data_IF_381917379896
#
_entry.id   IF_381917379896
#
_cell.length_a   1.000
_cell.length_b   1.000
_cell.length_c   1.000
_cell.angle_alpha   90.00
_cell.angle_beta   90.00
_cell.angle_gamma   90.00
#
_symmetry.space_group_name_H-M   'P 1'
#
loop_
_entity.id
_entity.type
_entity.pdbx_description
1 polymer ?
#
# COMPACT_ATOMS: atom_id res chain seq x y z
N UNK A 1 -6.72 6.81 20.86
CA UNK A 1 -6.68 6.94 19.61
C UNK A 1 -5.64 5.93 19.31
N UNK A 2 -4.23 6.08 19.09
CA UNK A 2 -2.97 5.78 18.65
C UNK A 2 -2.84 4.34 18.81
N UNK A 3 -3.15 4.16 19.96
CA UNK A 3 -3.05 2.36 19.81
C UNK A 3 -4.29 1.65 19.56
N UNK A 4 -5.39 2.34 19.18
CA UNK A 4 -5.89 1.19 18.49
C UNK A 4 -5.88 1.25 17.17
N UNK A 5 -5.23 2.55 16.83
CA UNK A 5 -4.81 2.81 15.08
C UNK A 5 -3.88 1.70 15.01
N UNK A 6 -2.98 1.63 15.90
CA UNK A 6 -1.77 0.64 15.66
C UNK A 6 -1.95 -0.92 15.55
N UNK A 7 -3.00 -0.92 16.34
CA UNK A 7 -3.52 -2.76 16.08
C UNK A 7 -4.21 -2.65 15.05
N UNK A 8 -5.37 -2.11 14.32
CA UNK A 8 -6.06 -2.19 12.45
C UNK A 8 -5.19 -2.07 11.61
N UNK A 9 -4.39 -0.87 11.90
CA UNK A 9 -3.52 -0.59 10.86
C UNK A 9 -3.31 -1.97 10.06
N UNK A 10 -3.41 -2.06 8.58
CA UNK A 10 -2.85 -3.10 7.87
C UNK A 10 -1.35 -3.32 7.77
N UNK A 11 -0.30 -2.17 7.73
CA UNK A 11 1.19 -2.06 8.11
C UNK A 11 1.14 -2.15 8.79
N UNK A 12 2.87 -3.11 9.16
CA UNK A 12 3.85 -3.48 9.83
C UNK A 12 4.40 -1.94 10.38
N UNK A 13 4.68 -1.49 11.60
CA UNK A 13 5.41 -0.09 11.85
C UNK A 13 6.84 -0.25 11.70
N UNK A 14 7.38 -1.44 11.54
CA UNK A 14 9.02 -1.98 11.29
C UNK A 14 9.60 -2.49 10.28
N UNK A 15 8.99 -2.11 9.26
CA UNK A 15 9.36 -2.58 8.04
C UNK A 15 10.40 -1.76 7.68
N UNK A 16 11.61 -1.91 6.40
CA UNK A 16 12.57 -1.14 6.28
C UNK A 16 11.68 -0.64 5.08
N UNK A 17 12.46 0.70 4.87
CA UNK A 17 11.82 1.61 4.25
C UNK A 17 12.63 1.03 2.48
N UNK A 18 13.82 0.70 2.43
CA UNK A 18 14.60 0.13 1.28
C UNK A 18 13.82 -0.73 0.90
N UNK A 19 13.12 -1.57 1.66
CA UNK A 19 12.28 -3.19 1.10
C UNK A 19 10.90 -2.45 0.60
N UNK A 20 10.38 -1.28 0.88
CA UNK A 20 9.15 -0.71 0.67
C UNK A 20 9.29 -0.18 -1.02
N UNK A 21 10.54 0.41 -1.00
CA UNK A 21 10.85 0.94 -2.46
C UNK A 21 10.51 -0.58 -3.71
N UNK A 22 11.60 -1.38 -3.22
CA UNK A 22 11.53 -2.96 -4.13
C UNK A 22 10.07 -3.72 -4.22
N UNK A 23 9.31 -2.87 -3.10
CA UNK A 23 8.39 -4.14 -2.99
C UNK A 23 7.30 -3.68 -4.37
N UNK A 24 7.25 -2.13 -4.31
CA UNK A 24 6.45 -1.59 -5.02
C UNK A 24 6.92 -1.48 -6.75
N UNK A 25 8.05 -1.69 -6.52
CA UNK A 25 8.92 -2.10 -7.98
C UNK A 25 8.86 -3.14 -8.75
N UNK A 26 8.63 -4.10 -8.03
CA UNK A 26 8.76 -5.54 -8.58
C UNK A 26 6.96 -6.07 -8.82
N UNK A 27 6.07 -5.05 -8.19
CA UNK A 27 4.82 -5.78 -8.68
C UNK A 27 5.35 -4.15 -9.49
N UNK A 28 5.09 -3.30 -9.64
CA UNK A 28 5.11 -2.60 -11.13
C UNK A 28 5.72 -3.62 -12.44
N UNK A 29 6.50 -3.95 -12.18
CA UNK A 29 7.31 -4.85 -13.03
C UNK A 29 6.67 -6.17 -13.25
N UNK A 30 6.37 -6.88 -12.46
CA UNK A 30 5.15 -8.41 -12.87
C UNK A 30 3.97 -7.34 -13.80
N UNK A 31 3.51 -6.33 -13.01
CA UNK A 31 1.75 -6.14 -14.00
C UNK A 31 2.61 -5.73 -16.09
N UNK A 32 3.76 -4.83 -15.53
CA UNK A 32 4.23 -4.62 -17.25
C UNK A 32 4.87 -5.89 -18.23
N UNK A 33 4.94 -6.89 -17.18
CA UNK A 33 5.51 -8.30 -17.63
C UNK A 33 3.66 -9.22 -18.46
N UNK A 34 2.88 -8.50 -17.51
CA UNK A 34 1.91 -9.27 -17.78
C UNK A 34 0.76 -8.70 -18.86
N UNK A 35 1.78 -7.61 -19.34
CA UNK A 35 1.19 -6.74 -20.81
C UNK A 35 0.16 -5.46 -20.33
N UNK A 36 0.59 -5.31 -18.90
CA UNK A 36 -0.42 -3.69 -18.33
C UNK A 36 0.12 -2.47 -18.80
N UNK A 37 -0.13 -1.53 -19.50
CA UNK A 37 0.47 0.03 -19.81
C UNK A 37 -0.42 0.70 -19.81
N UNK A 38 -1.08 0.76 -18.54
CA UNK A 38 -1.86 1.99 -17.99
C UNK A 38 -0.65 3.20 -17.65
N UNK A 39 -0.74 4.05 -17.24
CA UNK A 39 0.01 5.19 -16.88
C UNK A 39 0.38 5.20 -15.59
N UNK A 40 0.13 4.38 -15.07
CA UNK A 40 1.16 4.74 -13.18
C UNK A 40 1.95 2.91 -13.32
N UNK A 41 1.85 2.08 -13.80
CA UNK A 41 2.55 1.17 -14.38
C UNK A 41 3.94 1.45 -15.02
N UNK A 42 3.82 2.41 -15.53
CA UNK A 42 5.12 2.76 -16.53
C UNK A 42 6.12 3.29 -15.65
N UNK A 43 7.70 2.90 -16.04
CA UNK A 43 9.19 2.85 -15.40
C UNK A 43 9.16 4.48 -15.17
N UNK A 44 8.30 5.73 -15.05
CA UNK A 44 8.88 6.74 -14.63
C UNK A 44 8.02 6.96 -13.78
N UNK A 45 7.11 6.29 -12.79
CA UNK A 45 6.26 5.77 -11.63
C UNK A 45 7.84 5.08 -11.02
N UNK A 46 8.64 4.21 -11.52
CA UNK A 46 9.28 3.52 -10.16
C UNK A 46 10.48 4.78 -9.87
N UNK A 47 10.65 5.85 -10.91
CA UNK A 47 11.59 6.88 -10.73
C UNK A 47 10.72 7.77 -9.79
N UNK A 48 9.72 8.34 -10.08
CA UNK A 48 8.70 9.13 -8.79
C UNK A 48 8.62 8.34 -7.51
N UNK A 49 8.27 7.21 -7.16
CA UNK A 49 8.47 6.52 -6.36
C UNK A 49 9.26 6.76 -5.12
N UNK A 50 10.83 6.24 -6.08
CA UNK A 50 12.00 6.64 -5.52
C UNK A 50 12.67 8.04 -4.91
N UNK A 51 12.28 8.92 -5.25
CA UNK A 51 12.09 10.43 -4.95
C UNK A 51 11.63 10.69 -4.13
N UNK A 52 10.43 9.94 -3.84
CA UNK A 52 8.95 10.20 -2.70
C UNK A 52 9.47 9.58 -1.38
N UNK A 53 9.99 8.45 -1.58
CA UNK A 53 10.62 7.99 -0.51
C UNK A 53 11.98 8.66 0.09
N UNK A 54 13.02 8.85 -0.63
CA UNK A 54 14.00 9.59 -0.23
C UNK A 54 13.42 10.73 0.53
N UNK A 55 12.70 11.34 -0.33
CA UNK A 55 12.18 12.60 0.51
C UNK A 55 11.60 12.48 1.87
N UNK A 56 10.58 11.69 1.68
CA UNK A 56 9.61 11.47 3.05
C UNK A 56 10.83 10.62 4.16
N UNK A 57 12.12 9.80 3.96
CA UNK A 57 12.95 9.38 4.86
C UNK A 57 14.11 10.09 5.41
N UNK A 58 14.62 10.96 4.69
CA UNK A 58 15.27 12.48 4.68
C UNK A 58 14.52 13.52 6.09
N UNK A 59 13.48 13.32 6.21
CA UNK A 59 12.49 13.65 7.07
C UNK A 59 11.95 13.13 8.28
N UNK A 60 12.47 11.81 8.38
CA UNK A 60 11.98 10.93 9.24
C UNK A 60 10.25 10.58 9.32
N UNK A 61 9.65 11.10 8.12
CA UNK A 61 8.24 10.79 8.30
C UNK A 61 7.83 9.37 7.07
N UNK A 62 7.96 8.50 8.20
CA UNK A 62 8.24 6.66 7.98
C UNK A 62 6.56 6.36 7.35
N UNK A 63 5.93 7.01 8.89
CA UNK A 63 4.25 6.68 8.65
C UNK A 63 3.81 6.69 7.61
N UNK A 64 3.75 8.54 7.44
CA UNK A 64 3.57 9.21 5.64
C UNK A 64 4.09 8.18 4.78
N UNK A 65 5.09 7.93 4.70
CA UNK A 65 6.23 6.93 3.78
C UNK A 65 5.29 5.33 3.27
N UNK A 66 5.11 5.13 4.56
CA UNK A 66 3.89 3.57 4.35
C UNK A 66 2.78 4.16 3.90
N UNK A 67 2.05 5.29 4.52
CA UNK A 67 0.92 5.22 3.84
C UNK A 67 0.65 5.29 2.23
N UNK A 68 1.56 6.42 2.21
CA UNK A 68 1.76 6.39 0.41
C UNK A 68 1.99 5.46 -0.40
N UNK A 69 2.70 4.39 -0.17
CA UNK A 69 3.56 3.16 -0.40
C UNK A 69 1.94 2.36 -0.62
N UNK A 70 1.50 1.93 0.51
CA UNK A 70 0.28 1.45 0.47
C UNK A 70 -0.50 2.19 -0.31
N UNK A 71 -0.80 3.45 -0.61
CA UNK A 71 -1.67 4.02 -1.64
C UNK A 71 -1.15 3.87 -3.18
N UNK A 72 0.05 3.31 -3.60
CA UNK A 72 0.26 3.40 -4.77
C UNK A 72 0.29 2.11 -5.16
N UNK A 73 0.53 1.06 -4.15
CA UNK A 73 0.11 -0.64 -4.39
C UNK A 73 -1.54 -0.55 -4.59
N UNK A 74 -2.63 0.13 -3.77
CA UNK A 74 -3.86 0.46 -3.95
C UNK A 74 -4.16 0.80 -5.38
N UNK A 75 -3.43 2.05 -5.89
CA UNK A 75 -3.46 2.19 -7.40
C UNK A 75 -3.56 1.30 -8.53
N UNK A 76 -2.56 0.92 -8.23
CA UNK A 76 -2.06 -0.19 -9.14
C UNK A 76 -3.14 -1.46 -9.25
N UNK A 77 -3.40 -1.94 -8.18
CA UNK A 77 -5.14 -2.95 -8.00
C UNK A 77 -6.08 -2.02 -8.81
N UNK A 78 -6.69 -0.67 -8.41
CA UNK A 78 -7.64 0.01 -9.30
C UNK A 78 -7.51 0.08 -10.59
N UNK A 79 -6.63 -0.01 -11.36
CA UNK A 79 -6.03 0.18 -12.69
C UNK A 79 -6.38 -1.32 -13.45
N UNK A 80 -5.93 -2.20 -12.69
CA UNK A 80 -5.24 -3.48 -13.13
C UNK A 80 -6.47 -4.58 -12.45
N UNK A 81 -6.78 -4.71 -11.78
CA UNK A 81 -8.05 -5.60 -11.15
C UNK A 81 -9.02 -6.44 -12.16
N UNK A 82 -9.30 -5.66 -13.43
CA UNK A 82 -9.94 -6.16 -14.18
C UNK A 82 -11.31 -6.42 -13.90
N UNK A 83 -12.07 -5.86 -13.05
CA UNK A 83 -13.28 -6.09 -11.97
C UNK A 83 -12.69 -6.96 -11.29
N UNK A 84 -11.64 -7.80 -10.44
CA UNK A 84 -11.55 -8.59 -9.59
C UNK A 84 -12.04 -7.86 -8.28
N UNK A 85 -12.56 -8.78 -7.25
CA UNK A 85 -12.44 -8.47 -5.84
C UNK A 85 -10.92 -8.35 -5.51
N UNK A 86 -10.72 -7.55 -4.34
CA UNK A 86 -9.41 -7.33 -3.98
C UNK A 86 -8.91 -8.38 -3.36
N UNK A 87 -9.12 -9.45 -2.73
CA UNK A 87 -8.77 -10.95 -2.13
C UNK A 87 -8.76 -11.85 -3.54
N UNK A 88 -9.40 -11.74 -4.75
CA UNK A 88 -8.91 -12.68 -5.66
C UNK A 88 -7.77 -12.01 -6.78
N UNK A 89 -8.25 -10.96 -6.74
CA UNK A 89 -6.70 -9.97 -7.34
C UNK A 89 -5.40 -10.58 -6.54
N UNK A 90 -5.35 -9.84 -5.19
CA UNK A 90 -4.12 -10.90 -4.18
C UNK A 90 -3.94 -12.13 -4.63
N UNK A 91 -5.03 -13.14 -4.80
CA UNK A 91 -4.54 -14.58 -4.66
C UNK A 91 -3.84 -14.73 -5.91
N UNK A 92 -4.56 -14.09 -7.11
CA UNK A 92 -3.66 -14.78 -8.31
C UNK A 92 -2.64 -13.89 -9.00
N UNK A 93 -1.74 -13.50 -7.83
CA UNK A 93 -0.29 -12.80 -7.96
C UNK A 93 0.35 -13.88 -7.56
N UNK A 94 2.02 -13.82 -7.47
CA UNK A 94 2.77 -14.68 -7.57
C UNK A 94 2.79 -14.57 -6.01
N UNK A 95 3.35 -15.60 -5.26
CA UNK A 95 3.39 -15.81 -3.72
C UNK A 95 4.00 -14.66 -3.40
N UNK A 96 5.53 -15.00 -3.60
CA UNK A 96 7.32 -13.85 -3.40
C UNK A 96 5.69 -12.27 -3.61
N UNK A 97 5.05 -12.28 -4.73
CA UNK A 97 4.27 -10.69 -4.49
C UNK A 97 3.77 -10.60 -3.73
N UNK A 98 2.91 -11.15 -3.06
CA UNK A 98 1.60 -11.89 -1.94
C UNK A 98 2.59 -11.30 -0.65
N UNK A 99 3.95 -11.97 -0.53
CA UNK A 99 4.11 -11.59 0.39
C UNK A 99 4.66 -10.35 1.03
N UNK A 100 5.54 -9.94 -0.12
CA UNK A 100 6.00 -8.77 -0.62
C UNK A 100 5.00 -7.39 0.04
N UNK A 101 4.00 -8.08 -0.47
CA UNK A 101 2.82 -6.60 -0.72
C UNK A 101 2.40 -6.59 0.64
N UNK A 102 2.15 -7.95 1.66
CA UNK A 102 1.47 -7.84 2.69
C UNK A 102 2.54 -7.39 3.82
N UNK A 103 4.11 -6.68 3.24
CA UNK A 103 4.58 -5.81 4.15
C UNK A 103 4.41 -4.58 4.29
N UNK A 104 3.78 -4.33 3.13
CA UNK A 104 3.35 -2.87 3.15
C UNK A 104 2.20 -3.03 3.40
N UNK A 105 1.43 -3.36 4.05
CA UNK A 105 0.06 -3.62 4.54
C UNK A 105 -1.07 -3.96 3.46
N UNK A 106 -0.87 -4.31 2.26
CA UNK A 106 -1.97 -4.86 0.99
C UNK A 106 -2.33 -5.98 1.55
N UNK A 107 -3.23 -6.36 2.24
CA UNK A 107 -3.62 -7.22 2.80
C UNK A 107 -5.23 -7.60 2.91
N UNK A 108 -5.90 -8.90 2.79
CA UNK A 108 -7.03 -8.30 3.05
C UNK A 108 -7.82 -8.08 5.24
N UNK A 109 -8.52 -7.41 5.01
CA UNK A 109 -8.64 -7.16 6.37
C UNK A 109 -10.03 -7.51 7.46
N UNK A 110 -10.03 -8.39 7.69
CA UNK A 110 -11.47 -8.61 8.73
C UNK A 110 -12.15 -7.89 8.83
N UNK A 111 -13.86 -7.92 8.39
CA UNK A 111 -14.65 -7.35 8.51
C UNK A 111 -14.76 -6.34 10.11
N UNK A 112 -14.49 -6.71 10.94
CA UNK A 112 -14.27 -6.45 12.44
C UNK A 112 -12.95 -4.98 12.53
N UNK A 113 -12.11 -5.38 11.64
CA UNK A 113 -10.99 -4.20 11.89
C UNK A 113 -11.14 -2.95 10.53
N UNK A 114 -11.95 -3.55 9.62
CA UNK A 114 -12.60 -2.73 8.87
C UNK A 114 -13.66 -1.24 9.50
N UNK A 115 -14.80 -2.43 10.37
CA UNK A 115 -15.34 -0.78 11.26
C UNK A 115 -14.77 -0.56 12.48
N UNK A 116 -13.52 -0.33 12.79
CA UNK A 116 -12.79 -0.07 14.17
C UNK A 116 -11.99 1.01 13.21
N UNK A 117 -11.71 0.88 11.95
CA UNK A 117 -10.35 2.34 11.07
C UNK A 117 -11.99 3.20 10.94
N UNK A 118 -13.21 2.38 10.40
CA UNK A 118 -14.04 3.43 10.56
C UNK A 118 -14.65 4.43 11.25
N UNK A 119 -14.69 3.36 12.42
CA UNK A 119 -15.14 4.44 13.98
C UNK A 119 -14.02 5.32 14.55
N UNK A 120 -12.80 4.81 14.10
CA UNK A 120 -11.03 5.72 14.94
C UNK A 120 -11.64 7.02 13.60
N UNK A 121 -11.87 6.96 12.50
CA UNK A 121 -11.79 7.84 11.19
C UNK A 121 -13.37 9.08 11.40
N UNK A 122 -14.13 8.76 11.93
CA UNK A 122 -15.22 9.32 12.34
C UNK A 122 -14.76 10.43 13.48
N UNK A 123 -14.37 9.61 14.83
CA UNK A 123 -13.40 10.67 15.83
C UNK A 123 -12.97 11.34 15.01
N UNK A 124 -11.90 11.36 14.49
CA UNK A 124 -11.05 12.24 13.60
C UNK A 124 -11.74 13.70 12.83
N UNK A 125 -12.61 13.25 12.47
CA UNK A 125 -13.72 13.94 11.50
C UNK A 125 -14.77 14.77 12.44
N UNK A 126 -14.51 14.16 13.64
CA UNK A 126 -15.55 15.16 14.93
C UNK A 126 -14.42 16.11 15.30
N UNK A 127 -13.02 15.90 15.62
CA UNK A 127 -11.78 16.56 16.14
C UNK A 127 -11.91 17.83 15.16
N UNK A 128 -12.31 17.63 13.68
CA UNK A 128 -11.81 18.73 12.90
C UNK A 128 -12.78 19.64 12.18
N UNK A 129 -14.10 19.76 13.64
CA UNK A 129 -14.89 20.59 13.61
C UNK A 129 -14.59 21.35 14.86
#
# INVERSE_FOLDING_TARGET
MYHKFKRVAPFQLNVNVLEVQHIISRFRKYLRNKGYSQNDVFEIHDILCERKIQRLSNKKEYLNLRYQMYGEALWLYFETSEGLSFEKYLEELPNELQHDLSQIGFIPLEEKDVLEICELSEVLLSLSH
#
